data_IF_139362907183
#
_entry.id   IF_139362907183
#
_cell.length_a   1.000
_cell.length_b   1.000
_cell.length_c   1.000
_cell.angle_alpha   90.00
_cell.angle_beta   90.00
_cell.angle_gamma   90.00
#
_symmetry.space_group_name_H-M   'P 1'
#
loop_
_entity.id
_entity.type
_entity.pdbx_description
1 polymer ?
#
# COMPACT_ATOMS: atom_id res chain seq x y z
N UNK A 1 28.87 11.90 3.05
CA UNK A 1 27.91 11.19 3.03
C UNK A 1 26.49 11.21 3.93
N UNK A 2 26.06 11.56 3.02
CA UNK A 2 24.17 11.51 4.04
C UNK A 2 24.42 10.18 5.02
N UNK A 3 23.75 10.78 6.22
CA UNK A 3 23.37 9.35 7.12
C UNK A 3 22.34 8.03 6.45
N UNK A 4 22.51 7.25 7.20
CA UNK A 4 21.51 6.14 6.41
C UNK A 4 20.20 6.69 6.00
N UNK A 5 19.73 6.80 7.60
CA UNK A 5 18.69 7.94 7.79
C UNK A 5 18.05 9.19 6.56
N UNK A 6 19.24 9.96 6.40
CA UNK A 6 18.74 10.82 4.95
C UNK A 6 18.94 10.33 3.70
N UNK A 7 19.76 9.29 3.38
CA UNK A 7 19.55 8.54 2.00
C UNK A 7 18.12 7.82 2.19
N UNK A 8 17.33 7.29 3.09
CA UNK A 8 16.04 6.92 3.10
C UNK A 8 15.16 7.86 3.02
N UNK A 9 15.14 9.21 3.45
CA UNK A 9 14.38 10.30 3.36
C UNK A 9 14.42 10.80 2.18
N UNK A 10 15.60 11.05 1.15
CA UNK A 10 15.90 11.58 0.00
C UNK A 10 15.05 10.86 -1.47
N UNK A 11 15.54 9.13 -0.72
CA UNK A 11 14.90 8.37 -1.90
C UNK A 11 13.69 8.32 -1.71
N UNK A 12 12.98 8.15 -0.57
CA UNK A 12 11.38 8.21 -0.66
C UNK A 12 11.17 9.67 -0.84
N UNK A 13 11.28 10.79 -0.70
CA UNK A 13 11.10 12.30 -1.57
C UNK A 13 11.17 12.04 -2.72
N UNK A 14 11.97 11.95 -3.65
CA UNK A 14 12.07 11.38 -5.32
C UNK A 14 11.17 10.05 -5.52
N UNK A 15 10.84 9.17 -4.42
CA UNK A 15 9.31 7.86 -5.11
C UNK A 15 8.09 9.18 -4.58
N UNK A 16 8.02 9.86 -4.36
CA UNK A 16 6.37 9.97 -4.16
C UNK A 16 5.72 9.94 -4.89
N UNK A 17 5.45 10.60 -6.16
CA UNK A 17 5.07 10.79 -7.34
C UNK A 17 5.37 9.80 -8.29
N UNK A 18 6.25 8.99 -7.96
CA UNK A 18 6.96 8.09 -9.13
C UNK A 18 6.44 6.26 -8.45
N UNK A 19 6.61 5.90 -7.46
CA UNK A 19 6.40 4.87 -6.60
C UNK A 19 6.32 4.45 -5.35
N UNK A 20 4.83 3.53 -5.32
CA UNK A 20 4.08 3.78 -3.90
C UNK A 20 5.12 2.66 -3.08
N UNK A 21 5.47 1.33 -3.48
CA UNK A 21 6.39 0.82 -3.27
C UNK A 21 7.43 1.21 -2.61
N UNK A 22 8.08 1.95 -2.81
CA UNK A 22 9.61 2.75 -2.71
C UNK A 22 9.53 3.36 -1.64
N UNK A 23 8.23 4.41 -1.41
CA UNK A 23 7.88 5.19 -0.53
C UNK A 23 7.40 4.41 0.99
N UNK A 24 6.72 3.59 0.61
CA UNK A 24 6.29 2.38 1.33
C UNK A 24 7.46 1.27 2.37
N UNK A 25 8.49 1.26 1.47
CA UNK A 25 9.72 0.69 1.77
C UNK A 25 10.31 1.65 2.95
N UNK A 26 10.94 2.56 2.30
CA UNK A 26 11.44 3.56 2.61
C UNK A 26 11.37 4.12 3.92
N UNK A 27 9.96 3.80 4.34
CA UNK A 27 8.66 4.69 5.57
C UNK A 27 9.08 3.36 6.34
N UNK A 28 9.10 2.13 6.20
CA UNK A 28 9.39 0.87 7.00
C UNK A 28 10.24 0.90 7.77
N UNK A 29 11.33 0.94 6.75
CA UNK A 29 12.87 1.12 7.23
C UNK A 29 13.39 1.70 7.92
N UNK A 30 12.73 3.11 7.78
CA UNK A 30 13.01 4.44 8.95
C UNK A 30 12.83 4.14 10.26
N UNK A 31 10.88 3.93 10.03
CA UNK A 31 10.30 3.42 11.43
C UNK A 31 10.78 2.36 11.89
N UNK A 32 11.28 1.44 11.50
CA UNK A 32 12.37 0.38 12.12
C UNK A 32 13.71 1.26 12.81
N UNK A 33 14.36 1.34 12.08
CA UNK A 33 15.36 2.11 12.42
C UNK A 33 15.53 3.44 13.02
N UNK A 34 15.39 4.25 12.78
CA UNK A 34 15.15 5.52 13.05
C UNK A 34 13.95 6.34 13.41
N UNK A 35 13.01 5.91 14.00
CA UNK A 35 11.47 6.70 14.75
C UNK A 35 12.19 7.29 15.91
N UNK A 36 12.76 6.74 16.87
CA UNK A 36 13.33 7.09 18.10
C UNK A 36 12.14 7.38 18.72
N UNK A 37 10.55 7.45 18.63
CA UNK A 37 10.24 8.15 19.36
C UNK A 37 9.11 9.34 18.05
N UNK A 38 9.58 9.37 17.07
CA UNK A 38 8.92 10.32 16.11
C UNK A 38 8.22 8.85 15.38
N UNK A 39 7.05 9.38 14.35
CA UNK A 39 5.84 8.59 14.24
C UNK A 39 5.88 8.97 12.43
N UNK A 40 4.81 8.29 11.83
CA UNK A 40 4.70 8.13 10.10
C UNK A 40 4.40 10.02 10.08
N UNK A 41 4.00 10.95 10.62
CA UNK A 41 3.35 12.26 10.49
C UNK A 41 4.94 12.94 10.20
N UNK A 42 5.50 12.50 11.39
CA UNK A 42 6.79 13.41 11.28
C UNK A 42 8.24 12.82 10.16
N UNK A 43 8.02 11.54 9.60
CA UNK A 43 8.33 11.34 8.49
C UNK A 43 7.49 11.74 6.93
N UNK A 44 6.61 11.61 7.11
CA UNK A 44 5.79 12.57 6.10
C UNK A 44 6.03 14.04 5.88
N UNK A 45 6.19 14.61 6.90
CA UNK A 45 7.21 16.08 7.13
C UNK A 45 8.08 16.09 6.01
N UNK A 46 8.89 15.39 6.36
CA UNK A 46 10.17 15.42 5.96
C UNK A 46 10.20 15.11 4.51
N UNK A 47 9.32 14.31 3.88
CA UNK A 47 8.83 13.63 2.36
C UNK A 47 8.12 14.19 1.55
N UNK A 48 7.25 15.19 2.38
CA UNK A 48 5.96 16.11 1.35
C UNK A 48 4.59 15.37 1.22
N UNK A 49 4.45 14.51 2.63
CA UNK A 49 3.35 13.71 2.72
C UNK A 49 2.39 13.28 4.17
N UNK A 50 1.60 13.32 3.63
CA UNK A 50 0.68 13.94 5.27
C UNK A 50 0.80 11.95 6.06
N UNK A 51 1.23 11.57 7.67
CA UNK A 51 1.43 10.62 8.31
C UNK A 51 0.37 9.76 7.53
N UNK A 52 -0.96 9.86 7.54
CA UNK A 52 -1.84 8.56 7.01
C UNK A 52 -1.73 8.27 5.84
N UNK A 53 -0.73 9.56 4.65
CA UNK A 53 -0.10 8.55 3.58
C UNK A 53 0.68 8.09 3.67
N UNK A 54 1.55 7.95 4.46
CA UNK A 54 2.91 6.86 4.79
C UNK A 54 2.48 5.88 5.51
N UNK A 55 1.72 6.15 6.42
CA UNK A 55 0.79 4.59 7.28
C UNK A 55 0.31 3.66 6.09
N UNK A 56 -0.53 4.25 5.72
CA UNK A 56 -1.04 3.60 4.56
C UNK A 56 -0.27 2.93 3.57
N UNK A 57 0.96 3.35 2.96
CA UNK A 57 1.94 2.63 2.00
C UNK A 57 2.94 1.90 3.02
N UNK A 58 3.13 2.18 3.84
CA UNK A 58 3.79 1.48 5.26
C UNK A 58 3.23 -0.03 5.12
N UNK A 59 2.16 0.57 5.46
CA UNK A 59 1.04 -1.21 5.61
C UNK A 59 1.08 -1.87 4.80
N UNK A 60 0.73 -1.62 3.30
CA UNK A 60 1.26 -1.89 2.28
C UNK A 60 2.36 -2.49 1.72
N UNK A 61 3.39 -1.98 2.22
CA UNK A 61 4.84 -2.63 2.04
C UNK A 61 4.89 -3.92 3.13
N UNK A 62 4.75 -3.53 4.20
CA UNK A 62 4.76 -4.56 5.16
C UNK A 62 4.09 -5.77 5.00
N UNK A 63 2.80 -5.84 4.77
CA UNK A 63 2.20 -6.91 3.96
C UNK A 63 2.61 -7.40 2.54
N UNK A 64 2.60 -6.77 1.59
CA UNK A 64 3.14 -7.33 -0.13
C UNK A 64 4.17 -7.16 -0.23
N UNK A 65 5.13 -6.24 0.65
CA UNK A 65 6.48 -5.43 0.08
C UNK A 65 7.26 -6.82 -0.78
N UNK A 66 7.35 -7.98 -0.31
CA UNK A 66 7.86 -9.20 -0.91
C UNK A 66 7.07 -9.99 -2.00
N UNK A 67 5.99 -10.21 -1.84
CA UNK A 67 4.77 -10.69 -2.19
C UNK A 67 4.32 -10.44 -3.99
N UNK A 68 4.25 -8.82 -3.87
CA UNK A 68 3.81 -8.14 -4.91
C UNK A 68 4.69 -8.55 -6.46
N UNK A 69 6.04 -8.81 -5.53
CA UNK A 69 6.98 -9.32 -7.37
C UNK A 69 6.11 -10.61 -8.31
N UNK A 70 5.41 -11.00 -7.36
CA UNK A 70 4.45 -12.73 -8.01
C UNK A 70 3.48 -12.59 -8.75
N UNK A 71 2.90 -10.88 -8.59
CA UNK A 71 1.80 -10.46 -9.49
C UNK A 71 2.47 -9.13 -10.39
N UNK A 72 2.81 -9.31 -11.61
CA UNK A 72 3.61 -8.38 -12.08
C UNK A 72 2.41 -7.68 -12.92
N UNK A 73 1.41 -8.04 -12.90
CA UNK A 73 0.27 -7.06 -14.31
C UNK A 73 -0.30 -6.36 -12.72
N UNK A 74 -0.20 -6.13 -11.34
CA UNK A 74 -1.17 -5.67 -10.96
C UNK A 74 -0.56 -4.28 -10.15
N UNK A 75 -1.25 -3.21 -10.52
CA UNK A 75 -0.82 -2.10 -9.89
C UNK A 75 -0.51 -2.21 -8.30
N UNK A 76 0.04 -1.05 -7.22
CA UNK A 76 -0.52 -1.18 -6.03
C UNK A 76 -1.74 -0.77 -5.45
N UNK A 77 -2.52 -0.36 -6.10
CA UNK A 77 -3.59 -0.18 -6.13
C UNK A 77 -4.48 -1.60 -5.65
N UNK A 78 -4.52 -2.29 -6.27
CA UNK A 78 -4.80 -4.06 -5.65
C UNK A 78 -4.63 -4.29 -4.27
N UNK A 79 -3.45 -4.05 -3.98
CA UNK A 79 -2.94 -4.19 -3.05
C UNK A 79 -3.11 -3.44 -1.88
N UNK A 80 -3.45 -1.97 -2.40
CA UNK A 80 -3.81 -0.91 -0.96
C UNK A 80 -5.27 -1.29 -0.91
N UNK A 81 -6.16 -1.98 -1.92
CA UNK A 81 -7.58 -2.40 -1.62
C UNK A 81 -7.53 -3.72 -0.98
N UNK A 82 -6.75 -4.98 -0.77
CA UNK A 82 -6.94 -5.39 -0.35
C UNK A 82 -6.04 -5.92 1.15
N UNK A 83 -5.78 -5.02 1.75
CA UNK A 83 -4.75 -4.81 2.84
C UNK A 83 -5.43 -5.35 3.81
N UNK A 84 -6.72 -5.31 4.17
CA UNK A 84 -7.43 -5.99 5.43
C UNK A 84 -8.65 -6.79 4.81
N UNK A 85 -7.92 -7.63 3.82
CA UNK A 85 -8.99 -9.08 3.08
C UNK A 85 -8.18 -10.11 4.20
N UNK A 86 -9.07 -11.15 4.39
CA UNK A 86 -8.49 -12.00 4.91
C UNK A 86 -8.13 -13.16 3.70
N UNK A 87 -8.68 -12.93 2.70
CA UNK A 87 -8.48 -13.64 1.44
C UNK A 87 -7.84 -12.86 0.20
N UNK A 88 -7.03 -11.82 0.67
CA UNK A 88 -6.22 -10.86 0.26
C UNK A 88 -5.41 -11.70 -1.47
N UNK A 89 -4.42 -12.72 -0.69
CA UNK A 89 -3.66 -13.71 -1.70
C UNK A 89 -4.83 -13.96 -2.96
N UNK A 90 -5.74 -15.04 -2.58
CA UNK A 90 -6.62 -15.70 -4.09
C UNK A 90 -7.03 -14.41 -4.62
N UNK A 91 -7.10 -13.38 -4.25
CA UNK A 91 -8.08 -11.84 -4.96
C UNK A 91 -6.80 -11.65 -5.66
N UNK A 92 -5.87 -11.56 -5.29
CA UNK A 92 -4.67 -10.65 -5.92
C UNK A 92 -4.45 -12.05 -7.36
N UNK A 93 -4.03 -12.96 -6.82
CA UNK A 93 -3.70 -14.22 -7.65
C UNK A 93 -5.02 -14.14 -9.04
N UNK A 94 -6.28 -14.22 -8.70
CA UNK A 94 -7.58 -14.53 -9.71
C UNK A 94 -7.21 -13.13 -10.82
N UNK A 95 -7.19 -11.88 -10.10
CA UNK A 95 -6.96 -10.62 -10.92
C UNK A 95 -5.53 -10.80 -11.57
N UNK A 96 -4.79 -11.06 -11.35
CA UNK A 96 -3.47 -11.03 -12.34
C UNK A 96 -3.77 -11.97 -13.15
N UNK A 97 -4.20 -13.19 -13.12
CA UNK A 97 -4.62 -14.34 -13.79
C UNK A 97 -5.32 -13.81 -15.35
N UNK A 98 -6.87 -12.79 -14.68
CA UNK A 98 -7.66 -12.60 -15.59
C UNK A 98 -7.38 -10.87 -16.47
N UNK A 99 -6.45 -10.18 -15.92
CA UNK A 99 -6.29 -8.84 -16.28
C UNK A 99 -7.34 -8.03 -15.73
N UNK A 100 -7.80 -8.25 -14.51
CA UNK A 100 -9.02 -7.88 -14.33
C UNK A 100 -8.67 -6.44 -13.67
N UNK A 101 -9.69 -5.24 -13.47
CA UNK A 101 -9.37 -4.01 -12.57
C UNK A 101 -9.57 -4.23 -11.45
N UNK A 102 -9.30 -3.23 -10.25
CA UNK A 102 -9.83 -3.35 -9.15
C UNK A 102 -11.37 -3.92 -8.77
N UNK A 103 -12.18 -2.75 -9.64
CA UNK A 103 -13.46 -3.06 -9.57
C UNK A 103 -14.26 -4.28 -9.40
N UNK A 104 -13.36 -4.99 -10.49
CA UNK A 104 -13.66 -6.40 -11.02
C UNK A 104 -13.41 -7.18 -9.97
N UNK A 105 -12.30 -7.04 -9.26
CA UNK A 105 -11.33 -8.20 -8.29
C UNK A 105 -12.39 -7.55 -6.56
N UNK A 106 -12.91 -6.29 -6.66
CA UNK A 106 -13.85 -6.54 -5.31
C UNK A 106 -15.10 -6.75 -5.90
N UNK A 107 -15.73 -6.79 -6.70
CA UNK A 107 -17.06 -7.71 -7.13
C UNK A 107 -16.85 -9.27 -7.36
N UNK A 108 -15.51 -9.96 -7.78
CA UNK A 108 -15.37 -11.17 -7.83
C UNK A 108 -15.46 -11.66 -6.35
N UNK A 109 -15.12 -11.07 -5.28
CA UNK A 109 -14.93 -11.46 -4.19
C UNK A 109 -15.93 -11.43 -3.55
N UNK A 110 -16.60 -10.28 -3.43
CA UNK A 110 -17.80 -10.51 -3.03
C UNK A 110 -19.04 -11.42 -3.33
N UNK A 111 -18.63 -12.07 -4.60
CA UNK A 111 -19.88 -12.83 -5.01
C UNK A 111 -18.95 -14.44 -4.54
N UNK A 112 -18.18 -14.76 -4.50
CA UNK A 112 -17.22 -15.74 -3.80
C UNK A 112 -17.78 -16.28 -2.24
N UNK A 113 -17.50 -15.00 -1.43
CA UNK A 113 -17.98 -14.76 -0.05
C UNK A 113 -19.41 -14.77 0.00
N UNK A 114 -20.47 -14.74 -0.78
CA UNK A 114 -22.12 -15.04 -0.77
C UNK A 114 -22.07 -14.08 0.28
N UNK A 115 -21.93 -12.78 0.06
CA UNK A 115 -21.98 -11.52 0.87
C UNK A 115 -23.53 -10.85 0.74
N UNK A 116 -24.15 -10.56 1.49
CA UNK A 116 -25.11 -9.61 1.74
C UNK A 116 -25.17 -8.53 1.22
N UNK A 117 -25.86 -7.68 -0.11
CA UNK A 117 -25.28 -6.88 -0.55
C UNK A 117 -25.45 -5.53 0.29
N UNK A 118 -26.06 -5.49 1.57
CA UNK A 118 -26.34 -4.94 2.73
C UNK A 118 -25.23 -4.53 3.48
N UNK A 119 -23.88 -5.27 3.36
CA UNK A 119 -22.72 -4.79 4.09
C UNK A 119 -22.47 -3.79 3.37
N UNK A 120 -21.90 -2.59 4.66
CA UNK A 120 -21.22 -1.30 3.74
C UNK A 120 -20.06 -2.15 3.25
N UNK A 121 -19.99 -0.97 2.19
CA UNK A 121 -18.36 -1.61 1.52
C UNK A 121 -17.44 -0.65 2.16
N UNK A 122 -16.13 -1.83 2.75
CA UNK A 122 -15.34 -1.08 3.78
C UNK A 122 -14.13 0.15 2.67
N UNK A 123 -15.23 0.94 1.38
CA UNK A 123 -14.70 1.36 0.37
C UNK A 123 -14.52 2.81 0.87
N UNK A 124 -14.24 3.29 2.11
CA UNK A 124 -14.41 4.68 2.88
C UNK A 124 -12.66 5.04 2.94
N UNK A 125 -12.37 4.12 2.48
CA UNK A 125 -10.88 4.42 2.09
C UNK A 125 -9.78 4.93 0.89
N UNK A 126 -10.99 4.80 -0.03
CA UNK A 126 -10.26 5.05 -1.54
C UNK A 126 -9.86 6.51 -1.51
N UNK A 127 -8.72 7.21 -1.15
CA UNK A 127 -7.97 8.05 -1.52
C UNK A 127 -7.75 8.64 -2.67
N UNK A 128 -7.47 9.43 -3.11
CA UNK A 128 -7.92 9.60 -4.59
C UNK A 128 -5.96 9.80 -4.87
N UNK A 129 -5.12 10.01 -4.28
CA UNK A 129 -3.66 9.47 -4.37
C UNK A 129 -3.20 8.28 -4.51
N UNK A 130 -4.12 6.94 -4.14
CA UNK A 130 -3.76 5.96 -4.50
C UNK A 130 -4.25 5.10 -6.24
N UNK A 131 -3.94 5.96 -6.96
CA UNK A 131 -3.95 6.03 -8.33
C UNK A 131 -2.61 5.83 -9.00
#
# INVERSE_FOLDING_TARGET
MASSEEKLISVARDAVSQCNWVVGECATQWTQKYARGRTDNDFGQMVGLSGDQIYQRRRVWVQFGEMHKQFPNLKWSFFYVALNWDDAEECLSWANDTSATVAEMRAWRRARLGGDLNSEPDDLNYSEWAA
#
